data_IF_565187181030
#
_entry.id   IF_565187181030
#
_cell.length_a   1.000
_cell.length_b   1.000
_cell.length_c   1.000
_cell.angle_alpha   90.00
_cell.angle_beta   90.00
_cell.angle_gamma   90.00
#
_symmetry.space_group_name_H-M   'P 1'
#
loop_
_entity.id
_entity.type
_entity.pdbx_description
1 polymer ?
#
# COMPACT_ATOMS: atom_id res chain seq x y z
N UNK A 1 80.15 62.60 32.10
CA UNK A 1 79.32 63.34 31.42
C UNK A 1 78.65 62.57 30.68
N UNK A 2 77.21 62.56 30.24
CA UNK A 2 76.48 61.08 29.24
C UNK A 2 76.44 60.19 29.87
N UNK A 3 75.85 58.56 29.87
CA UNK A 3 74.53 58.69 29.64
C UNK A 3 74.49 57.33 29.37
N UNK A 4 73.59 56.59 30.40
CA UNK A 4 72.71 54.98 29.65
C UNK A 4 71.58 55.34 30.60
N UNK A 5 70.63 54.98 30.69
CA UNK A 5 68.99 55.02 31.30
C UNK A 5 68.95 53.35 31.42
N UNK A 6 69.11 52.43 32.10
CA UNK A 6 67.95 51.22 32.15
C UNK A 6 66.77 51.19 31.01
N UNK A 7 66.48 50.22 29.99
CA UNK A 7 65.35 50.25 29.78
C UNK A 7 64.86 49.36 30.16
N UNK A 8 63.21 50.27 31.30
CA UNK A 8 62.23 49.76 32.14
C UNK A 8 61.42 49.31 30.65
N UNK A 9 61.47 47.93 30.20
CA UNK A 9 60.44 47.35 29.29
C UNK A 9 58.67 47.58 30.26
N UNK A 10 58.07 48.37 29.56
CA UNK A 10 57.06 48.55 30.08
C UNK A 10 56.08 46.91 29.51
N UNK A 11 56.19 46.53 30.82
CA UNK A 11 55.28 45.39 31.12
C UNK A 11 53.82 45.30 30.26
N UNK A 12 53.09 46.51 30.36
CA UNK A 12 51.91 46.70 29.80
C UNK A 12 51.84 46.09 27.97
N UNK A 13 52.74 47.05 27.22
CA UNK A 13 53.48 46.98 25.98
C UNK A 13 53.91 45.56 25.47
N UNK A 14 54.18 44.39 26.28
CA UNK A 14 54.32 43.57 26.29
C UNK A 14 53.43 42.13 25.97
N UNK A 15 52.09 42.42 26.93
CA UNK A 15 50.86 41.88 26.96
C UNK A 15 50.11 42.73 25.59
N UNK A 16 50.35 43.88 25.41
CA UNK A 16 49.37 44.12 24.36
C UNK A 16 49.84 43.62 22.94
N UNK A 17 51.72 43.79 22.70
CA UNK A 17 51.79 42.76 21.46
C UNK A 17 51.73 41.64 21.69
N UNK A 18 51.20 40.68 22.58
CA UNK A 18 50.65 38.83 22.72
C UNK A 18 49.58 39.39 22.43
N UNK A 19 48.52 39.87 22.74
CA UNK A 19 47.20 39.83 22.56
C UNK A 19 47.19 40.32 21.03
N UNK A 20 47.78 41.02 20.28
CA UNK A 20 47.33 41.34 18.87
C UNK A 20 48.31 40.25 17.93
N UNK A 21 48.99 39.56 18.94
CA UNK A 21 49.58 38.55 17.82
C UNK A 21 48.64 37.00 18.18
N UNK A 22 47.85 36.84 19.21
CA UNK A 22 46.81 36.08 18.98
C UNK A 22 46.07 36.82 18.29
N UNK A 23 45.09 37.83 18.15
CA UNK A 23 44.36 37.86 17.27
C UNK A 23 44.90 38.04 15.49
N UNK A 24 46.04 37.64 15.35
CA UNK A 24 46.06 37.62 13.79
C UNK A 24 46.56 36.34 13.45
N UNK A 25 46.28 35.58 13.65
CA UNK A 25 46.62 34.09 13.29
C UNK A 25 45.17 33.75 12.67
N UNK A 26 45.19 33.83 11.35
CA UNK A 26 44.08 33.36 10.33
C UNK A 26 43.58 32.05 10.41
N UNK A 27 42.27 31.99 10.90
CA UNK A 27 41.81 30.64 10.99
C UNK A 27 41.34 30.51 9.33
N UNK A 28 42.19 29.68 8.71
CA UNK A 28 41.73 29.32 7.41
C UNK A 28 40.40 28.34 7.75
N UNK A 29 39.63 28.74 7.67
CA UNK A 29 38.17 27.56 7.29
C UNK A 29 38.00 27.20 6.24
N UNK A 30 38.70 25.75 5.89
CA UNK A 30 38.76 24.83 4.80
C UNK A 30 36.88 24.41 4.82
N UNK A 31 36.57 25.42 3.52
CA UNK A 31 35.30 25.48 3.20
C UNK A 31 35.04 23.86 2.48
N UNK A 32 34.56 22.86 3.46
CA UNK A 32 34.32 21.41 3.21
C UNK A 32 33.40 21.10 2.38
N UNK A 33 33.14 21.42 1.58
CA UNK A 33 31.78 20.86 0.73
C UNK A 33 31.31 20.07 0.21
N UNK A 34 30.79 19.34 1.62
CA UNK A 34 30.03 17.88 1.71
C UNK A 34 28.46 18.01 0.82
N UNK A 35 29.16 17.21 -0.27
CA UNK A 35 27.75 16.97 -0.94
C UNK A 35 27.20 15.73 -0.15
N UNK A 36 26.02 15.97 -0.22
CA UNK A 36 25.13 14.95 0.25
C UNK A 36 23.75 14.47 -0.59
N UNK A 37 23.76 13.07 -0.94
CA UNK A 37 23.08 12.73 -2.13
C UNK A 37 22.21 11.94 -0.90
N UNK A 38 20.53 12.65 -1.24
CA UNK A 38 19.12 12.03 -0.42
C UNK A 38 18.38 11.35 -1.73
N UNK A 39 17.18 11.31 -1.11
CA UNK A 39 15.83 10.99 -2.16
C UNK A 39 15.00 11.43 -1.60
N UNK A 40 14.44 12.21 -2.40
CA UNK A 40 13.21 13.11 -2.01
C UNK A 40 11.77 13.47 -2.85
N UNK A 41 10.49 13.50 -2.17
CA UNK A 41 9.66 13.31 -2.69
C UNK A 41 9.14 14.71 -3.29
N UNK A 42 9.26 15.45 -4.69
CA UNK A 42 9.46 16.45 -5.57
C UNK A 42 7.83 16.49 -5.94
N UNK A 43 6.89 17.25 -5.23
CA UNK A 43 5.87 17.74 -5.90
C UNK A 43 5.83 18.02 -7.24
N UNK A 44 4.92 17.42 -7.98
CA UNK A 44 4.97 17.69 -9.52
C UNK A 44 3.30 17.99 -9.35
N UNK A 45 2.77 19.23 -10.17
CA UNK A 45 1.59 19.51 -10.45
C UNK A 45 0.99 18.88 -11.88
N UNK A 46 -0.43 18.34 -12.22
CA UNK A 46 -0.46 17.63 -13.49
C UNK A 46 -1.85 18.26 -13.76
N UNK A 47 -2.12 18.57 -14.84
CA UNK A 47 -3.38 19.26 -15.68
C UNK A 47 -3.91 18.08 -15.86
N UNK A 48 -5.20 17.46 -16.03
CA UNK A 48 -5.90 16.27 -16.09
C UNK A 48 -6.04 16.31 -17.96
N UNK A 49 -6.69 17.42 -18.64
CA UNK A 49 -6.36 17.77 -19.58
C UNK A 49 -5.13 17.05 -20.60
N UNK A 50 -4.12 17.86 -20.17
CA UNK A 50 -2.70 16.74 -20.54
C UNK A 50 -2.78 15.25 -20.23
N UNK A 51 -3.27 14.71 -19.08
CA UNK A 51 -3.30 13.58 -18.52
C UNK A 51 -4.40 12.50 -19.87
N UNK A 52 -5.72 13.23 -20.05
CA UNK A 52 -6.64 12.78 -20.91
C UNK A 52 -6.42 12.73 -22.49
N UNK A 53 -5.19 13.65 -22.71
CA UNK A 53 -4.69 13.65 -24.24
C UNK A 53 -3.42 12.80 -24.49
N UNK A 54 -2.53 12.41 -23.43
CA UNK A 54 -1.78 11.19 -23.26
C UNK A 54 -2.10 10.12 -24.05
N UNK A 55 -1.64 9.33 -24.61
CA UNK A 55 -1.86 8.01 -25.02
C UNK A 55 -1.75 6.90 -24.09
N UNK A 56 -2.31 5.82 -23.79
CA UNK A 56 -2.52 4.76 -22.35
C UNK A 56 -1.86 3.75 -23.29
N UNK A 57 -0.52 3.12 -23.09
CA UNK A 57 0.27 2.86 -23.89
C UNK A 57 0.66 1.31 -23.05
N UNK A 58 0.07 0.11 -24.30
CA UNK A 58 0.50 -1.36 -23.81
C UNK A 58 2.03 -1.83 -24.00
N UNK A 59 2.71 -1.94 -23.08
CA UNK A 59 4.00 -1.98 -23.32
C UNK A 59 4.11 -3.38 -23.11
N UNK A 60 5.72 -3.65 -24.05
CA UNK A 60 6.15 -5.27 -23.74
C UNK A 60 6.53 -5.51 -22.28
N UNK A 61 6.68 -6.22 -21.76
CA UNK A 61 7.16 -6.86 -20.23
C UNK A 61 8.45 -6.13 -19.77
N UNK A 62 8.33 -5.01 -18.82
CA UNK A 62 9.00 -4.26 -18.15
C UNK A 62 9.16 -5.38 -16.48
N UNK A 63 10.50 -5.29 -16.33
CA UNK A 63 11.02 -6.14 -14.65
C UNK A 63 10.68 -5.17 -13.74
N UNK A 64 9.78 -5.95 -13.21
CA UNK A 64 9.13 -4.89 -11.55
C UNK A 64 10.27 -4.77 -10.91
N UNK A 65 9.79 -3.17 -10.55
CA UNK A 65 10.57 -1.99 -9.58
C UNK A 65 10.10 -2.19 -8.33
N UNK A 66 8.65 -1.84 -8.23
CA UNK A 66 8.30 -1.75 -6.85
C UNK A 66 6.62 -2.19 -6.47
N UNK A 67 6.46 -3.09 -6.45
CA UNK A 67 5.05 -3.86 -6.48
C UNK A 67 4.19 -2.81 -5.58
N UNK A 68 3.13 -2.74 -6.04
CA UNK A 68 1.71 -2.99 -5.19
C UNK A 68 0.86 -3.46 -5.09
N UNK A 69 -0.53 -3.55 -5.83
CA UNK A 69 -1.77 -3.99 -5.45
C UNK A 69 -1.53 -5.55 -6.39
N UNK A 70 -1.85 -6.69 -6.08
CA UNK A 70 -1.66 -8.25 -7.04
C UNK A 70 -2.97 -8.58 -6.76
N UNK A 71 -3.66 -8.74 -7.95
CA UNK A 71 -4.76 -8.97 -8.29
C UNK A 71 -4.57 -10.50 -9.29
N UNK A 72 -5.52 -11.56 -9.04
CA UNK A 72 -5.57 -12.49 -9.83
C UNK A 72 -7.29 -12.85 -10.48
N UNK A 73 -6.77 -13.17 -12.12
CA UNK A 73 -7.91 -12.91 -13.26
C UNK A 73 -7.96 -14.41 -13.34
N UNK A 74 -8.56 -15.62 -13.60
CA UNK A 74 -8.36 -16.50 -14.30
C UNK A 74 -7.29 -17.06 -13.98
N UNK A 75 -6.38 -17.55 -15.27
CA UNK A 75 -4.91 -17.42 -15.20
C UNK A 75 -3.73 -16.90 -15.07
N UNK A 76 -4.25 -15.87 -15.12
CA UNK A 76 -3.18 -13.82 -15.03
C UNK A 76 -3.09 -13.59 -13.62
N UNK A 77 -1.70 -13.30 -13.46
CA UNK A 77 -1.63 -12.47 -12.08
C UNK A 77 -1.40 -10.91 -12.49
N UNK A 78 -1.70 -10.14 -12.12
CA UNK A 78 -1.75 -8.84 -11.89
C UNK A 78 -0.43 -8.43 -10.79
N UNK A 79 -0.16 -7.17 -11.69
CA UNK A 79 0.48 -6.68 -10.42
C UNK A 79 0.97 -5.47 -10.63
N UNK A 80 0.09 -4.06 -9.93
CA UNK A 80 0.21 -2.69 -9.77
C UNK A 80 1.35 -2.62 -9.69
N UNK A 81 2.01 -1.64 -10.11
CA UNK A 81 3.37 -0.75 -9.78
C UNK A 81 3.25 0.67 -9.53
N UNK A 82 3.27 1.16 -8.13
CA UNK A 82 1.67 1.71 -7.98
C UNK A 82 2.62 3.28 -8.73
N UNK A 83 1.45 4.06 -9.01
CA UNK A 83 1.43 5.40 -9.85
C UNK A 83 2.26 5.41 -11.34
N UNK A 84 2.13 4.00 -11.94
CA UNK A 84 2.94 3.66 -13.35
C UNK A 84 1.93 3.02 -13.71
N UNK A 85 1.56 1.98 -13.36
CA UNK A 85 0.42 1.07 -13.68
C UNK A 85 0.49 -0.37 -13.29
N UNK A 86 -0.04 -1.14 -14.43
CA UNK A 86 -0.53 -2.60 -14.15
C UNK A 86 0.91 -3.36 -15.23
N UNK A 87 1.45 -4.65 -14.56
CA UNK A 87 2.31 -5.74 -15.14
C UNK A 87 0.69 -6.70 -14.92
N UNK A 88 1.12 -7.94 -16.32
CA UNK A 88 0.45 -8.75 -16.74
C UNK A 88 1.27 -9.62 -16.81
N UNK A 89 0.36 -11.25 -16.08
CA UNK A 89 1.85 -12.50 -16.01
C UNK A 89 0.68 -13.32 -16.49
N UNK A 90 1.05 -13.89 -17.17
CA UNK A 90 0.51 -15.68 -17.50
C UNK A 90 1.49 -16.45 -16.21
N UNK A 91 0.06 -16.37 -15.16
CA UNK A 91 0.48 -17.84 -13.96
C UNK A 91 0.11 -19.74 -13.95
N UNK A 92 -0.24 -19.49 -15.62
CA UNK A 92 -1.09 -20.82 -15.61
C UNK A 92 -0.16 -21.83 -14.92
N UNK A 93 1.35 -21.58 -14.86
CA UNK A 93 2.44 -22.76 -13.74
C UNK A 93 2.87 -21.84 -13.18
N UNK A 94 2.23 -21.18 -11.64
CA UNK A 94 2.91 -20.71 -10.83
C UNK A 94 4.18 -21.14 -10.19
N UNK A 95 5.09 -22.26 -11.09
CA UNK A 95 6.27 -22.26 -10.39
C UNK A 95 7.30 -21.61 -11.90
N UNK A 96 6.35 -21.17 -12.84
CA UNK A 96 7.64 -20.12 -13.99
C UNK A 96 6.40 -19.58 -14.29
N UNK A 97 6.23 -18.36 -13.85
CA UNK A 97 5.15 -17.38 -14.26
C UNK A 97 6.02 -16.20 -15.31
N UNK A 98 5.30 -16.10 -16.90
CA UNK A 98 5.80 -15.34 -17.42
C UNK A 98 5.27 -13.97 -17.92
N UNK A 99 5.88 -12.74 -17.92
CA UNK A 99 5.26 -11.31 -18.17
C UNK A 99 4.84 -11.66 -19.54
N UNK A 100 3.68 -10.95 -19.61
CA UNK A 100 3.08 -10.94 -20.74
C UNK A 100 2.76 -9.53 -21.37
N UNK A 101 2.92 -8.20 -20.72
CA UNK A 101 2.37 -7.40 -20.68
C UNK A 101 2.69 -6.09 -19.53
N UNK A 102 2.61 -5.19 -19.69
CA UNK A 102 2.70 -3.80 -18.97
C UNK A 102 1.93 -2.85 -19.85
N UNK A 103 0.47 -2.41 -18.51
CA UNK A 103 0.02 -1.31 -18.80
C UNK A 103 0.08 -0.12 -18.72
N UNK A 104 0.64 0.80 -19.03
CA UNK A 104 1.17 2.30 -18.76
C UNK A 104 -0.10 3.28 -18.35
N UNK A 105 -0.58 3.41 -16.94
CA UNK A 105 -1.44 3.94 -16.68
C UNK A 105 -0.69 4.81 -15.26
N UNK A 106 -0.67 6.31 -15.89
CA UNK A 106 -0.14 7.44 -14.65
C UNK A 106 -1.45 7.47 -13.79
N UNK A 107 -0.42 7.34 -12.33
CA UNK A 107 -1.54 7.65 -11.24
C UNK A 107 -2.55 6.48 -10.86
N UNK A 108 -2.07 5.11 -11.39
CA UNK A 108 -3.08 3.61 -10.87
C UNK A 108 -2.02 3.46 -9.28
N UNK A 109 -3.20 2.85 -8.91
CA UNK A 109 -3.14 2.49 -7.63
C UNK A 109 -4.21 1.12 -7.56
N UNK A 110 -5.33 1.10 -7.70
CA UNK A 110 -6.30 0.29 -7.82
C UNK A 110 -6.48 -0.48 -8.67
N UNK A 111 -7.38 -1.64 -8.74
CA UNK A 111 -7.65 -2.82 -10.14
C UNK A 111 -8.95 -3.49 -9.35
N UNK A 112 -9.79 -3.97 -10.41
CA UNK A 112 -10.46 -5.01 -10.12
C UNK A 112 -10.60 -5.30 -11.89
N UNK A 113 -11.03 -7.07 -11.91
CA UNK A 113 -11.74 -7.48 -12.83
C UNK A 113 -12.92 -7.95 -13.61
N UNK A 114 -13.77 -8.11 -14.35
CA UNK A 114 -15.32 -7.88 -14.02
C UNK A 114 -15.21 -9.12 -15.36
N UNK A 115 -15.23 -10.39 -16.01
CA UNK A 115 -15.81 -11.00 -17.04
C UNK A 115 -14.94 -10.09 -18.47
N UNK A 116 -13.83 -10.68 -17.56
CA UNK A 116 -12.87 -9.61 -18.91
C UNK A 116 -12.39 -8.31 -18.98
N UNK A 117 -12.64 -7.24 -18.17
CA UNK A 117 -13.08 -5.98 -18.19
C UNK A 117 -12.21 -5.62 -16.79
N UNK A 118 -10.78 -4.88 -17.62
CA UNK A 118 -10.16 -4.27 -16.20
C UNK A 118 -9.98 -3.15 -15.51
N UNK A 119 -10.81 -2.59 -15.01
CA UNK A 119 -11.45 -1.41 -14.31
C UNK A 119 -9.78 -0.81 -13.22
N UNK A 120 -9.69 0.10 -13.45
CA UNK A 120 -8.37 1.07 -13.05
C UNK A 120 -8.41 2.04 -12.96
N UNK A 121 -7.76 2.55 -11.65
CA UNK A 121 -7.40 4.12 -11.42
C UNK A 121 -6.54 4.87 -12.43
N UNK A 122 -7.19 5.78 -12.76
CA UNK A 122 -5.86 6.93 -13.17
C UNK A 122 -6.16 8.45 -12.49
N UNK A 123 -5.95 8.65 -11.70
CA UNK A 123 -6.03 9.51 -10.68
C UNK A 123 -7.81 10.10 -10.32
N UNK A 124 -8.24 11.17 -11.20
CA UNK A 124 -9.56 11.21 -11.23
C UNK A 124 -10.81 10.30 -11.91
N UNK A 125 -9.98 9.74 -12.78
CA UNK A 125 -10.79 8.85 -13.71
C UNK A 125 -10.69 7.10 -13.21
N UNK A 126 -11.75 6.49 -13.78
CA UNK A 126 -11.80 5.14 -14.01
C UNK A 126 -11.55 5.06 -15.62
N UNK A 127 -10.41 3.83 -15.74
CA UNK A 127 -10.23 3.53 -17.07
C UNK A 127 -10.64 1.87 -16.79
N UNK A 128 -11.25 1.37 -18.00
CA UNK A 128 -11.57 0.21 -18.70
C UNK A 128 -10.96 -0.16 -19.66
N UNK A 129 -10.36 -1.61 -19.44
CA UNK A 129 -9.49 -2.11 -20.60
C UNK A 129 -9.82 -3.26 -21.12
N UNK A 130 -10.07 -4.29 -22.00
CA UNK A 130 -10.57 -4.98 -22.35
C UNK A 130 -9.69 -6.55 -22.82
N UNK A 131 -9.64 -7.38 -21.78
CA UNK A 131 -8.53 -8.51 -21.43
C UNK A 131 -8.75 -9.78 -22.48
N UNK A 132 -9.67 -9.99 -23.05
CA UNK A 132 -9.85 -11.13 -23.92
C UNK A 132 -9.00 -11.93 -24.79
N UNK A 133 -8.25 -10.33 -24.97
CA UNK A 133 -6.87 -11.60 -25.36
C UNK A 133 -5.81 -10.08 -24.80
N UNK A 134 -5.45 -11.01 -23.88
CA UNK A 134 -3.93 -10.45 -23.22
C UNK A 134 -2.79 -9.52 -23.83
N UNK A 135 -2.84 -10.49 -25.45
CA UNK A 135 -1.80 -9.72 -26.04
C UNK A 135 -2.37 -8.39 -27.22
N UNK A 136 -3.48 -8.14 -27.16
CA UNK A 136 -4.05 -7.11 -27.52
C UNK A 136 -5.31 -6.51 -26.63
N UNK A 137 -4.35 -5.51 -25.21
CA UNK A 137 -5.38 -5.52 -24.66
C UNK A 137 -5.97 -3.59 -25.18
N UNK A 138 -7.36 -3.25 -25.39
CA UNK A 138 -7.78 -2.07 -25.51
C UNK A 138 -8.39 -1.35 -24.51
N UNK A 139 -8.33 -0.10 -24.57
CA UNK A 139 -8.92 0.69 -23.50
C UNK A 139 -10.36 1.14 -24.38
N UNK A 140 -11.07 0.47 -23.43
CA UNK A 140 -12.71 0.35 -24.52
C UNK A 140 -13.30 1.98 -23.63
N UNK A 141 -13.39 2.26 -22.18
CA UNK A 141 -13.89 3.59 -21.89
C UNK A 141 -13.65 4.20 -20.55
N UNK A 142 -13.60 5.62 -20.50
CA UNK A 142 -12.29 6.26 -19.41
C UNK A 142 -13.99 7.28 -19.11
N UNK A 143 -14.36 6.38 -17.53
CA UNK A 143 -15.60 7.36 -17.00
C UNK A 143 -14.72 8.35 -16.06
N UNK A 144 -14.84 9.43 -16.81
CA UNK A 144 -14.05 10.91 -16.20
C UNK A 144 -14.45 11.48 -14.68
N UNK A 145 -13.58 11.69 -13.77
CA UNK A 145 -14.28 12.96 -12.75
C UNK A 145 -14.63 12.08 -11.72
N UNK A 146 -14.32 10.95 -11.42
CA UNK A 146 -15.28 10.11 -10.34
C UNK A 146 -14.30 9.96 -8.97
N UNK A 147 -13.65 9.70 -8.61
CA UNK A 147 -12.38 10.32 -7.68
C UNK A 147 -11.93 11.26 -7.81
N UNK A 148 -12.80 12.73 -7.26
CA UNK A 148 -12.56 13.82 -7.49
C UNK A 148 -11.52 14.06 -6.17
N UNK A 149 -11.98 13.71 -5.02
CA UNK A 149 -11.40 13.99 -3.61
C UNK A 149 -10.73 12.94 -3.29
N UNK A 150 -10.01 11.73 -4.17
CA UNK A 150 -8.51 11.34 -3.73
C UNK A 150 -7.46 11.83 -4.43
N UNK A 151 -7.46 12.76 -5.08
CA UNK A 151 -6.36 13.88 -5.98
C UNK A 151 -6.09 14.85 -5.89
N UNK A 152 -7.34 15.65 -5.89
CA UNK A 152 -7.39 17.41 -5.75
C UNK A 152 -6.93 18.21 -5.00
N UNK A 153 -6.18 18.98 -5.55
CA UNK A 153 -5.85 20.61 -4.93
C UNK A 153 -6.95 21.38 -5.22
N UNK A 154 -8.45 21.26 -4.44
CA UNK A 154 -9.33 22.24 -4.85
C UNK A 154 -9.23 23.45 -4.50
N UNK A 155 -8.40 24.21 -4.42
CA UNK A 155 -7.94 25.41 -5.01
C UNK A 155 -7.21 25.85 -5.88
N UNK A 156 -6.98 24.54 -6.98
CA UNK A 156 -6.11 24.91 -8.14
C UNK A 156 -6.72 23.91 -9.34
N UNK A 157 -7.45 23.33 -9.25
CA UNK A 157 -7.89 22.39 -10.36
C UNK A 157 -6.77 21.41 -10.79
N UNK A 158 -5.55 21.27 -10.18
CA UNK A 158 -4.38 20.62 -10.57
C UNK A 158 -3.73 19.32 -9.40
N UNK A 159 -3.77 18.36 -9.88
CA UNK A 159 -3.29 17.05 -9.27
C UNK A 159 -2.41 16.93 -8.27
N UNK A 160 -1.89 17.23 -7.08
CA UNK A 160 -0.63 17.20 -6.77
C UNK A 160 -0.40 15.45 -6.62
N UNK A 161 1.00 15.35 -7.39
CA UNK A 161 1.57 13.65 -7.11
C UNK A 161 2.67 14.49 -6.79
N UNK A 162 3.61 13.42 -6.19
CA UNK A 162 4.82 13.89 -5.80
C UNK A 162 5.97 12.51 -6.82
N UNK A 163 7.17 12.91 -7.48
CA UNK A 163 7.74 12.50 -7.98
C UNK A 163 9.23 12.05 -7.08
N UNK A 164 9.45 10.69 -6.60
CA UNK A 164 10.79 9.83 -6.20
C UNK A 164 11.65 10.52 -6.62
N UNK A 165 12.75 11.45 -6.43
CA UNK A 165 14.01 11.87 -7.28
C UNK A 165 15.10 11.97 -6.39
N UNK A 166 16.11 11.13 -6.59
CA UNK A 166 17.54 11.25 -6.01
C UNK A 166 18.00 12.66 -6.08
N UNK A 167 18.05 13.26 -5.25
CA UNK A 167 18.70 15.23 -4.93
C UNK A 167 20.20 14.60 -4.69
N UNK A 168 21.32 15.81 -4.97
CA UNK A 168 22.60 15.91 -3.95
C UNK A 168 22.52 17.41 -4.52
N UNK A 169 22.61 18.01 -3.00
CA UNK A 169 22.77 18.98 -2.56
C UNK A 169 24.36 19.10 -1.76
N UNK A 170 24.80 20.08 -2.14
CA UNK A 170 25.76 20.66 -1.63
C UNK A 170 25.75 21.25 -0.70
N UNK A 171 26.14 21.59 0.98
CA UNK A 171 26.09 22.54 2.01
C UNK A 171 27.21 22.79 3.08
N UNK A 172 27.24 23.73 3.63
CA UNK A 172 28.45 24.20 4.24
C UNK A 172 27.87 23.60 6.07
N UNK A 173 27.07 23.19 5.93
CA UNK A 173 26.34 23.37 7.48
C UNK A 173 26.93 21.51 8.03
N UNK A 174 27.74 21.94 8.83
CA UNK A 174 27.91 20.60 10.06
C UNK A 174 26.79 20.11 10.55
N UNK A 175 25.91 19.14 10.66
CA UNK A 175 25.01 18.41 10.92
C UNK A 175 24.82 19.13 12.56
N UNK A 176 23.80 19.66 13.31
CA UNK A 176 23.91 19.52 14.93
C UNK A 176 23.00 18.45 15.61
N UNK A 177 23.27 18.05 16.59
CA UNK A 177 22.59 16.86 17.24
C UNK A 177 21.46 17.17 17.40
N UNK A 178 20.93 17.24 16.16
CA UNK A 178 19.02 16.93 16.16
C UNK A 178 18.61 16.59 14.56
N UNK A 179 19.51 16.56 14.00
CA UNK A 179 19.30 16.55 12.59
C UNK A 179 18.53 15.47 11.66
N UNK A 180 17.11 15.91 11.62
CA UNK A 180 16.06 15.19 10.76
C UNK A 180 15.31 16.04 9.66
N UNK A 181 15.60 16.06 9.15
CA UNK A 181 14.75 16.38 7.51
C UNK A 181 13.35 15.91 7.45
N UNK A 182 12.58 17.10 7.13
CA UNK A 182 11.22 16.71 7.63
C UNK A 182 10.64 15.29 6.81
N UNK A 183 9.88 14.65 8.05
CA UNK A 183 9.20 13.01 7.50
C UNK A 183 8.36 13.65 7.18
N UNK A 184 8.22 13.88 5.83
CA UNK A 184 7.29 14.04 5.07
C UNK A 184 6.39 12.77 3.97
N UNK A 185 5.16 12.86 4.19
CA UNK A 185 4.32 11.48 3.49
C UNK A 185 5.00 10.88 2.83
N UNK A 186 5.15 9.44 3.09
CA UNK A 186 4.72 8.31 1.38
C UNK A 186 3.27 7.70 1.67
N UNK A 187 2.79 8.45 0.24
CA UNK A 187 1.47 7.63 0.82
C UNK A 187 0.99 6.40 -0.15
N UNK A 188 1.85 5.20 0.95
CA UNK A 188 1.86 3.73 0.65
C UNK A 188 0.71 3.20 1.66
N UNK A 189 -0.67 3.43 0.90
CA UNK A 189 -1.95 2.66 2.11
C UNK A 189 -2.26 2.05 1.29
N UNK A 190 -2.16 0.57 1.31
CA UNK A 190 -2.03 -0.67 0.47
C UNK A 190 -1.58 -2.04 0.76
N UNK A 191 -2.71 -2.96 1.03
CA UNK A 191 -2.27 -4.76 1.20
C UNK A 191 -2.56 -5.76 0.72
N UNK A 192 -3.74 -6.21 -0.56
CA UNK A 192 -4.49 -6.66 -1.64
C UNK A 192 -6.04 -6.97 -1.48
N UNK A 193 -6.52 -7.24 -0.47
CA UNK A 193 -7.96 -7.73 0.39
C UNK A 193 -8.71 -9.43 -0.64
N UNK A 194 -8.46 -9.94 -0.09
CA UNK A 194 -8.78 -11.73 -0.30
C UNK A 194 -10.06 -12.27 -0.45
N UNK A 195 -11.24 -11.90 -0.86
CA UNK A 195 -12.48 -12.14 -0.81
C UNK A 195 -12.54 -13.29 -2.25
N UNK A 196 -12.89 -14.58 -1.60
CA UNK A 196 -14.04 -15.17 -2.54
C UNK A 196 -15.52 -15.47 -3.15
N UNK A 197 -15.69 -14.65 -4.21
CA UNK A 197 -17.01 -14.15 -4.02
C UNK A 197 -17.76 -15.55 -5.45
N UNK A 198 -19.07 -15.66 -4.78
CA UNK A 198 -19.54 -17.25 -5.24
C UNK A 198 -20.68 -16.03 -6.16
N UNK A 199 -20.64 -15.74 -7.07
CA UNK A 199 -21.60 -15.16 -7.95
C UNK A 199 -21.67 -15.65 -9.36
N UNK A 200 -22.27 -15.53 -10.60
CA UNK A 200 -22.45 -15.86 -12.00
C UNK A 200 -21.67 -15.09 -12.55
N UNK A 201 -20.68 -14.22 -11.97
CA UNK A 201 -20.15 -13.76 -13.52
C UNK A 201 -18.33 -14.12 -12.85
N UNK A 202 -17.46 -13.71 -13.77
CA UNK A 202 -16.22 -13.95 -13.50
C UNK A 202 -15.50 -12.76 -13.05
N UNK A 203 -15.13 -12.76 -11.42
CA UNK A 203 -14.57 -11.64 -10.94
C UNK A 203 -12.87 -12.29 -10.62
N UNK A 204 -12.24 -11.72 -10.87
CA UNK A 204 -11.01 -11.73 -9.93
C UNK A 204 -10.98 -11.75 -8.26
N UNK A 205 -9.23 -11.77 -7.79
CA UNK A 205 -9.27 -11.93 -6.31
C UNK A 205 -8.10 -11.26 -6.06
N UNK A 206 -8.52 -10.21 -4.62
CA UNK A 206 -6.62 -9.57 -4.09
C UNK A 206 -6.18 -10.50 -2.59
N UNK A 207 -5.53 -9.41 -1.71
CA UNK A 207 -4.92 -9.91 -0.63
C UNK A 207 -4.98 -9.28 0.78
N UNK A 208 -4.15 -8.08 1.11
CA UNK A 208 -5.13 -7.04 2.25
C UNK A 208 -5.84 -5.21 1.77
N UNK A 209 -5.23 -5.06 0.67
CA UNK A 209 -5.43 -3.53 0.27
C UNK A 209 -7.18 -2.85 -0.50
N UNK A 210 -7.62 -4.04 -0.81
CA UNK A 210 -8.47 -3.59 -1.81
C UNK A 210 -9.04 -2.23 -1.74
N UNK A 211 -8.95 -1.42 -2.53
CA UNK A 211 -10.39 -0.21 -2.30
C UNK A 211 -11.18 -0.15 -2.91
N UNK A 212 -10.80 -1.03 -4.50
CA UNK A 212 -11.57 -1.75 -5.19
C UNK A 212 -12.09 -3.31 -4.67
N UNK A 213 -13.32 -3.36 -4.72
CA UNK A 213 -14.03 -4.94 -4.80
C UNK A 213 -15.07 -4.85 -5.75
N UNK A 214 -15.24 -5.88 -6.13
CA UNK A 214 -16.78 -6.63 -6.83
C UNK A 214 -17.47 -7.29 -6.57
N UNK A 215 -19.21 -7.41 -6.22
CA UNK A 215 -19.76 -8.15 -5.91
C UNK A 215 -21.28 -7.67 -6.99
N UNK A 216 -22.13 -8.93 -7.02
CA UNK A 216 -23.39 -8.58 -7.55
C UNK A 216 -23.67 -7.66 -8.73
N UNK A 217 -22.88 -7.75 -9.71
CA UNK A 217 -22.91 -6.92 -10.91
C UNK A 217 -22.61 -5.11 -10.80
N UNK A 218 -21.75 -5.03 -9.64
CA UNK A 218 -21.32 -3.66 -9.27
C UNK A 218 -19.96 -3.59 -8.81
N UNK A 219 -19.07 -2.60 -9.28
CA UNK A 219 -18.15 -2.07 -8.59
C UNK A 219 -18.03 -1.31 -7.34
N UNK A 220 -17.15 -1.74 -6.35
CA UNK A 220 -17.21 -0.68 -4.99
C UNK A 220 -15.83 0.02 -4.82
N UNK A 221 -15.93 1.22 -4.37
CA UNK A 221 -14.50 1.82 -4.42
C UNK A 221 -14.63 2.67 -3.02
N UNK A 222 -13.94 2.46 -2.22
CA UNK A 222 -13.04 3.29 -1.01
C UNK A 222 -12.11 4.14 -1.47
N UNK A 223 -12.62 5.39 -1.34
CA UNK A 223 -11.79 6.57 -0.73
C UNK A 223 -10.98 6.88 0.80
N UNK A 224 -10.38 7.82 1.27
CA UNK A 224 -10.14 7.80 2.76
C UNK A 224 -11.33 8.14 3.57
N UNK A 225 -12.83 8.96 2.59
CA UNK A 225 -14.33 8.51 3.06
C UNK A 225 -14.83 8.45 2.93
N UNK A 226 -15.15 7.66 1.22
CA UNK A 226 -16.16 7.56 1.04
C UNK A 226 -16.56 6.03 -0.01
N UNK A 227 -17.60 5.48 -0.11
CA UNK A 227 -17.85 4.28 -0.93
C UNK A 227 -18.45 5.07 -1.97
N UNK A 228 -18.00 4.96 -3.27
CA UNK A 228 -18.38 4.74 -4.47
C UNK A 228 -19.15 3.52 -4.95
N UNK A 229 -19.92 3.58 -5.48
CA UNK A 229 -20.69 2.69 -6.35
C UNK A 229 -21.35 2.61 -7.81
N UNK A 230 -20.35 1.55 -8.26
CA UNK A 230 -20.85 1.80 -9.65
C UNK A 230 -21.66 0.68 -10.24
N UNK A 231 -22.50 0.56 -11.56
CA UNK A 231 -23.14 -0.68 -12.20
C UNK A 231 -22.22 -1.07 -12.87
N UNK A 232 -21.42 -2.16 -12.95
CA UNK A 232 -21.18 -3.08 -13.74
C UNK A 232 -21.85 -4.31 -15.07
N UNK A 233 -23.07 -4.27 -14.99
CA UNK A 233 -23.75 -5.34 -14.81
C UNK A 233 -23.34 -5.59 -16.51
N UNK A 234 -22.86 -4.42 -17.17
CA UNK A 234 -22.41 -3.92 -18.57
C UNK A 234 -20.84 -3.65 -18.24
N UNK A 235 -20.33 -4.94 -18.42
CA UNK A 235 -18.53 -4.30 -17.93
C UNK A 235 -17.96 -3.84 -18.89
N UNK A 236 -18.16 -3.82 -20.14
CA UNK A 236 -17.36 -2.69 -20.76
C UNK A 236 -17.98 -0.89 -20.41
N UNK A 237 -19.10 -0.54 -19.75
CA UNK A 237 -19.74 0.63 -19.78
C UNK A 237 -20.35 0.44 -18.08
N UNK A 238 -19.25 1.28 -17.42
CA UNK A 238 -19.55 0.87 -16.29
C UNK A 238 -20.17 2.06 -15.79
N UNK A 239 -21.32 2.47 -15.05
CA UNK A 239 -21.96 3.63 -14.61
C UNK A 239 -21.48 4.41 -13.26
N UNK A 240 -21.20 5.17 -12.54
CA UNK A 240 -21.59 5.82 -11.27
C UNK A 240 -22.59 5.92 -10.61
N UNK A 241 -23.15 5.35 -9.43
CA UNK A 241 -24.49 5.72 -9.38
C UNK A 241 -24.39 6.45 -7.94
N UNK A 242 -23.57 6.44 -7.25
CA UNK A 242 -23.84 7.39 -5.96
C UNK A 242 -22.46 7.16 -5.08
N UNK A 243 -21.88 8.44 -4.06
CA UNK A 243 -20.98 8.20 -3.44
C UNK A 243 -21.88 8.47 -1.66
N UNK A 244 -21.36 7.73 -1.07
CA UNK A 244 -21.61 6.81 0.10
C UNK A 244 -20.91 7.81 1.29
N UNK A 245 -20.91 8.47 2.14
CA UNK A 245 -20.18 8.95 3.73
C UNK A 245 -19.94 7.52 4.13
N UNK A 246 -18.43 8.05 4.44
CA UNK A 246 -18.32 6.63 5.82
C UNK A 246 -18.04 6.99 6.67
N UNK A 247 -17.30 8.12 6.66
CA UNK A 247 -16.53 8.82 7.88
C UNK A 247 -14.73 8.77 7.59
N UNK A 248 -14.27 9.48 8.34
CA UNK A 248 -13.03 9.42 7.64
C UNK A 248 -12.33 8.21 8.37
N UNK A 249 -10.77 8.11 7.50
CA UNK A 249 -9.68 7.43 7.43
C UNK A 249 -10.42 5.84 7.12
N UNK A 250 -10.90 5.36 6.24
CA UNK A 250 -10.98 4.33 5.48
C UNK A 250 -9.45 3.87 4.93
N UNK A 251 -9.62 2.89 4.97
CA UNK A 251 -8.24 1.91 3.74
C UNK A 251 -9.15 0.96 3.13
N UNK A 252 -9.37 -0.08 3.66
CA UNK A 252 -9.68 -1.26 2.87
C UNK A 252 -11.22 -1.72 2.81
N UNK A 253 -11.84 -2.40 1.89
CA UNK A 253 -12.97 -3.07 1.83
C UNK A 253 -13.07 -4.62 1.15
N UNK A 254 -13.84 -5.33 1.65
CA UNK A 254 -13.90 -7.13 1.64
C UNK A 254 -15.42 -7.06 1.30
N UNK A 255 -15.30 -7.81 -0.01
CA UNK A 255 -17.34 -8.69 0.14
C UNK A 255 -17.48 -9.58 0.70
N UNK A 256 -18.34 -10.00 1.19
CA UNK A 256 -18.86 -11.31 1.64
C UNK A 256 -20.39 -11.62 1.94
N UNK A 257 -20.88 -12.90 1.17
CA UNK A 257 -22.10 -12.76 1.16
C UNK A 257 -23.30 -11.38 1.22
N UNK A 258 -23.16 -10.72 0.29
CA UNK A 258 -24.00 -10.09 -0.13
C UNK A 258 -23.41 -8.57 0.96
N UNK A 259 -22.41 -8.79 1.81
CA UNK A 259 -22.13 -7.84 2.81
C UNK A 259 -20.89 -6.75 2.10
N UNK A 260 -20.53 -5.79 3.23
CA UNK A 260 -19.01 -5.59 2.50
C UNK A 260 -18.57 -4.94 3.85
N UNK A 261 -17.27 -5.66 3.94
CA UNK A 261 -16.93 -5.41 5.58
C UNK A 261 -15.66 -4.46 4.92
N UNK A 262 -15.97 -2.83 6.02
CA UNK A 262 -14.49 -2.22 5.30
C UNK A 262 -14.14 -1.42 6.72
N UNK A 263 -12.25 -1.56 6.56
CA UNK A 263 -11.49 -1.72 7.32
C UNK A 263 -11.02 0.48 7.30
N UNK A 264 -11.36 0.78 8.20
CA UNK A 264 -10.68 2.05 9.03
C UNK A 264 -9.85 1.87 10.07
N UNK A 265 -9.14 3.27 10.25
CA UNK A 265 -8.12 3.22 11.03
C UNK A 265 -8.83 3.44 12.74
N UNK A 266 -10.04 3.16 12.71
CA UNK A 266 -10.87 3.16 14.00
C UNK A 266 -12.24 2.78 13.84
N UNK A 267 -12.03 1.24 12.94
CA UNK A 267 -13.47 0.77 12.92
C UNK A 267 -13.15 -0.11 12.06
N UNK A 268 -13.81 -1.51 11.80
CA UNK A 268 -14.93 -2.31 10.79
C UNK A 268 -16.11 -1.90 10.99
N UNK A 269 -16.47 -1.38 9.97
CA UNK A 269 -17.33 -0.80 9.20
C UNK A 269 -18.29 -2.36 8.37
N UNK A 270 -19.47 -2.44 8.95
CA UNK A 270 -20.24 -3.43 8.25
C UNK A 270 -21.58 -2.84 7.33
N UNK A 271 -21.57 -2.93 6.22
CA UNK A 271 -22.87 -2.85 5.36
C UNK A 271 -23.63 -4.05 5.08
N UNK A 272 -24.88 -3.92 4.27
CA UNK A 272 -25.43 -4.85 3.70
C UNK A 272 -25.79 -4.37 2.69
N UNK A 273 -25.36 -5.33 1.45
CA UNK A 273 -25.42 -4.61 -0.13
C UNK A 273 -26.25 -5.84 -1.16
N UNK A 274 -27.36 -6.14 0.08
CA UNK A 274 -28.26 -7.16 -1.03
C UNK A 274 -29.33 -6.28 -1.79
N UNK A 275 -29.26 -4.73 -1.69
CA UNK A 275 -29.45 -3.93 -2.76
C UNK A 275 -27.98 -3.67 -3.24
N UNK A 276 -27.62 -3.80 -4.01
CA UNK A 276 -26.00 -3.51 -4.54
C UNK A 276 -25.74 -1.93 -4.78
N UNK A 277 -27.04 -2.05 -5.67
CA UNK A 277 -26.61 -0.39 -5.66
C UNK A 277 -27.06 0.87 -4.41
N UNK A 278 -27.09 -0.19 -4.09
CA UNK A 278 -28.02 0.78 -2.21
C UNK A 278 -27.07 0.37 -0.87
N UNK A 279 -25.97 0.21 -0.85
CA UNK A 279 -25.48 -0.40 0.04
C UNK A 279 -26.02 0.25 1.71
N UNK A 280 -26.50 -0.26 2.94
CA UNK A 280 -26.68 0.23 3.92
C UNK A 280 -25.82 -0.02 5.14
N UNK A 281 -25.70 0.95 5.82
CA UNK A 281 -24.65 0.60 7.28
C UNK A 281 -25.46 -0.25 8.06
N UNK A 282 -24.83 -1.39 8.50
CA UNK A 282 -25.27 -2.24 9.56
C UNK A 282 -24.85 -1.86 10.60
N UNK A 283 -23.25 -1.54 10.88
CA UNK A 283 -22.42 -1.17 12.20
C UNK A 283 -21.24 -0.99 12.14
N UNK A 284 -20.88 -0.18 13.30
CA UNK A 284 -19.50 -0.37 13.09
C UNK A 284 -18.46 -1.30 14.56
N UNK A 285 -17.53 -1.79 13.93
CA UNK A 285 -17.00 -2.04 15.51
C UNK A 285 -15.52 -1.34 15.43
N UNK A 286 -15.65 -0.56 17.18
CA UNK A 286 -14.32 0.13 16.84
C UNK A 286 -13.59 -0.11 17.80
N UNK A 287 -11.76 -0.16 17.69
CA UNK A 287 -10.78 -0.53 18.05
C UNK A 287 -9.97 0.78 18.12
N UNK A 288 -8.79 1.05 18.64
CA UNK A 288 -7.35 1.49 18.96
C UNK A 288 -6.92 1.79 17.43
N UNK A 289 -6.67 3.04 17.47
CA UNK A 289 -5.92 3.17 16.05
C UNK A 289 -4.89 2.84 15.44
N UNK A 290 -5.58 2.05 14.44
CA UNK A 290 -4.23 1.30 13.52
C UNK A 290 -4.55 0.96 12.41
N UNK A 291 -3.73 0.34 12.16
CA UNK A 291 -3.51 -0.05 9.89
C UNK A 291 -4.16 -0.93 9.86
N UNK A 292 -5.25 -1.35 9.57
CA UNK A 292 -6.62 -2.60 9.26
C UNK A 292 -7.27 -3.39 8.53
N UNK A 293 -6.40 -4.42 7.94
CA UNK A 293 -6.96 -5.28 6.54
C UNK A 293 -8.20 -5.95 7.64
N UNK A 294 -9.02 -6.65 6.88
CA UNK A 294 -9.93 -7.42 7.26
C UNK A 294 -10.26 -8.36 6.25
N UNK A 295 -10.48 -10.17 6.89
CA UNK A 295 -10.95 -10.82 6.23
C UNK A 295 -11.90 -12.20 6.92
N UNK A 296 -12.91 -12.35 6.04
CA UNK A 296 -13.79 -13.07 7.15
C UNK A 296 -14.57 -14.16 6.30
N UNK A 297 -14.85 -15.11 7.51
CA UNK A 297 -15.71 -16.33 6.84
C UNK A 297 -17.34 -16.33 7.33
N UNK A 298 -18.05 -17.61 7.79
CA UNK A 298 -19.66 -17.35 8.02
C UNK A 298 -19.92 -16.58 9.14
N UNK A 299 -18.92 -16.94 10.28
CA UNK A 299 -19.13 -17.01 11.71
C UNK A 299 -18.33 -16.13 12.09
N UNK A 300 -17.15 -15.87 12.13
CA UNK A 300 -15.91 -14.69 12.36
C UNK A 300 -15.31 -13.62 11.35
N UNK A 301 -15.21 -12.78 11.75
CA UNK A 301 -14.56 -11.45 10.76
C UNK A 301 -12.78 -11.67 11.89
N UNK A 302 -11.33 -11.71 10.95
CA UNK A 302 -9.94 -11.38 11.57
C UNK A 302 -9.52 -10.44 10.83
N UNK A 303 -9.13 -9.74 12.13
CA UNK A 303 -9.19 -7.94 11.83
C UNK A 303 -7.64 -7.51 12.40
N UNK A 304 -6.43 -7.62 11.25
CA UNK A 304 -5.36 -7.27 12.06
C UNK A 304 -5.06 -5.85 12.56
N UNK A 305 -4.75 -5.38 13.72
CA UNK A 305 -4.20 -4.11 14.22
C UNK A 305 -2.58 -3.81 14.15
N UNK A 306 -2.21 -2.77 13.24
CA UNK A 306 -0.86 -2.39 12.91
C UNK A 306 -0.24 -1.08 13.35
N UNK A 307 1.19 -0.79 14.08
CA UNK A 307 0.97 -0.17 14.76
C UNK A 307 2.31 0.37 13.41
N UNK A 308 2.39 2.00 13.35
CA UNK A 308 2.80 2.45 12.05
C UNK A 308 3.24 4.10 11.94
N UNK A 309 3.78 4.63 10.99
CA UNK A 309 3.65 5.81 11.13
C UNK A 309 2.47 7.21 11.14
N UNK A 310 1.76 6.57 10.27
CA UNK A 310 -0.24 7.01 10.36
C UNK A 310 -0.39 6.43 11.53
N UNK A 311 -0.66 5.14 12.13
CA UNK A 311 -1.23 4.26 12.85
C UNK A 311 0.01 4.41 13.87
N UNK A 312 0.11 5.49 14.54
CA UNK A 312 0.73 5.81 15.85
C UNK A 312 0.75 5.54 17.29
N UNK A 313 -0.61 5.11 17.22
CA UNK A 313 -1.15 4.55 18.85
C UNK A 313 -1.86 3.56 18.39
N UNK A 314 -1.31 2.73 17.62
CA UNK A 314 -2.12 1.16 17.94
C UNK A 314 -1.53 0.04 18.56
N UNK A 315 -1.97 -0.80 18.27
CA UNK A 315 -1.15 -2.44 19.17
C UNK A 315 -1.14 -3.00 17.55
N UNK A 316 0.08 -4.03 17.78
CA UNK A 316 0.31 -4.92 16.96
C UNK A 316 -0.36 -6.64 16.69
N UNK A 317 -1.64 -6.45 17.08
CA UNK A 317 -2.36 -7.27 16.93
C UNK A 317 -3.52 -8.37 16.35
N UNK A 318 -3.80 -9.31 16.13
CA UNK A 318 -5.22 -9.75 15.81
C UNK A 318 -6.36 -10.25 16.72
N UNK A 319 -7.21 -9.16 16.26
CA UNK A 319 -8.54 -9.46 16.43
C UNK A 319 -9.64 -10.39 16.09
N UNK A 320 -10.24 -11.93 16.34
CA UNK A 320 -11.07 -12.27 15.86
C UNK A 320 -12.29 -11.85 16.69
N UNK A 321 -13.25 -11.35 16.02
CA UNK A 321 -14.99 -10.79 16.50
C UNK A 321 -15.88 -12.10 15.92
N UNK A 322 -16.54 -12.46 16.55
CA UNK A 322 -17.88 -12.89 15.81
C UNK A 322 -18.82 -12.25 15.66
N UNK A 323 -19.50 -12.21 14.34
CA UNK A 323 -20.24 -11.50 13.36
C UNK A 323 -21.45 -12.01 13.50
N UNK A 324 -21.67 -13.37 14.11
CA UNK A 324 -23.07 -13.65 13.78
C UNK A 324 -24.48 -12.71 13.64
N UNK A 325 -23.95 -11.83 14.73
CA UNK A 325 -25.16 -10.70 14.55
C UNK A 325 -24.20 -9.72 14.01
N UNK A 326 -24.48 -9.17 12.63
CA UNK A 326 -23.78 -8.09 11.79
C UNK A 326 -24.15 -6.85 12.46
N UNK A 327 -24.93 -6.85 13.45
CA UNK A 327 -25.47 -5.68 14.09
C UNK A 327 -24.71 -5.45 14.97
N UNK A 328 -24.67 -6.12 15.91
CA UNK A 328 -23.40 -5.59 16.94
C UNK A 328 -22.21 -7.20 17.18
N UNK A 329 -21.24 -6.84 16.29
CA UNK A 329 -20.05 -7.72 16.38
C UNK A 329 -19.22 -7.94 17.61
N UNK A 330 -18.61 -8.95 18.03
CA UNK A 330 -18.44 -9.13 19.22
C UNK A 330 -16.77 -9.47 19.28
N UNK A 331 -15.70 -8.63 20.06
CA UNK A 331 -14.55 -9.43 20.15
C UNK A 331 -14.44 -10.62 20.76
N UNK A 332 -14.11 -11.93 20.17
CA UNK A 332 -14.06 -13.40 20.90
C UNK A 332 -12.29 -13.35 21.46
N UNK A 333 -11.59 -13.09 21.24
CA UNK A 333 -10.22 -13.17 21.45
C UNK A 333 -8.83 -11.87 20.34
N UNK A 334 -8.52 -11.29 21.22
CA UNK A 334 -7.22 -10.78 20.60
C UNK A 334 -6.23 -11.50 20.34
N UNK A 335 -4.44 -11.43 19.72
CA UNK A 335 -3.61 -12.07 19.32
C UNK A 335 -2.62 -11.27 19.33
N UNK A 336 -1.32 -10.99 20.43
CA UNK A 336 -0.10 -10.51 19.83
C UNK A 336 0.35 -10.80 18.97
N UNK A 337 0.81 -9.98 17.80
CA UNK A 337 1.77 -10.09 16.57
C UNK A 337 2.35 -9.19 16.48
N UNK A 338 3.61 -9.29 15.57
CA UNK A 338 5.13 -8.38 15.65
C UNK A 338 5.03 -7.33 14.95
N UNK A 339 4.12 -7.63 13.91
CA UNK A 339 4.06 -6.28 13.38
C UNK A 339 2.94 -7.02 11.87
N UNK A 340 1.80 -6.91 11.64
CA UNK A 340 0.60 -7.17 10.35
C UNK A 340 0.55 -6.65 9.39
N UNK A 341 0.51 -6.89 8.16
CA UNK A 341 0.26 -5.89 7.35
C UNK A 341 -0.75 -6.30 6.09
N UNK A 342 -0.17 -7.82 5.80
CA UNK A 342 -1.26 -8.65 4.83
C UNK A 342 -1.80 -9.89 5.68
N UNK A 343 -3.36 -10.23 5.15
CA UNK A 343 -3.82 -11.29 5.85
C UNK A 343 -4.78 -11.72 4.64
N UNK A 344 -5.05 -13.38 4.72
CA UNK A 344 -5.68 -14.19 3.93
C UNK A 344 -6.09 -15.49 4.37
N UNK A 345 -7.85 -15.82 3.95
CA UNK A 345 -8.06 -16.87 5.22
C UNK A 345 -8.30 -17.75 3.37
N UNK A 346 -8.24 -19.37 3.72
CA UNK A 346 -8.74 -20.38 2.83
C UNK A 346 -8.64 -21.40 3.72
N UNK A 347 -10.49 -21.84 3.79
CA UNK A 347 -11.11 -22.21 4.41
C UNK A 347 -10.66 -22.53 5.73
N UNK A 348 -10.12 -23.40 6.38
CA UNK A 348 -9.66 -23.01 8.36
C UNK A 348 -8.27 -22.39 7.99
N UNK A 349 -7.53 -22.44 7.25
CA UNK A 349 -6.49 -21.44 7.15
C UNK A 349 -6.01 -20.55 7.00
N UNK A 350 -5.13 -19.31 8.20
CA UNK A 350 -5.21 -18.06 7.94
C UNK A 350 -3.66 -17.53 7.96
N UNK A 351 -3.31 -16.87 6.65
CA UNK A 351 -1.52 -16.52 6.09
C UNK A 351 -1.84 -15.21 6.50
N UNK A 352 -0.74 -14.45 7.00
CA UNK A 352 -0.12 -13.62 7.76
C UNK A 352 0.61 -12.87 7.64
N UNK A 353 0.88 -11.84 6.52
CA UNK A 353 2.09 -11.31 6.80
C UNK A 353 2.65 -10.49 7.82
N UNK A 354 3.76 -10.26 8.68
CA UNK A 354 4.65 -10.17 10.41
C UNK A 354 5.56 -9.14 9.21
N UNK A 355 5.20 -8.17 8.03
CA UNK A 355 6.38 -6.99 7.79
C UNK A 355 7.65 -7.86 7.56
N UNK A 356 8.94 -7.00 7.93
CA UNK A 356 10.05 -7.26 8.43
C UNK A 356 10.15 -8.56 9.42
N UNK A 357 9.55 -9.54 9.94
CA UNK A 357 9.48 -10.37 10.87
C UNK A 357 9.14 -11.97 9.92
N UNK A 358 8.49 -11.93 9.27
CA UNK A 358 8.19 -12.65 8.06
C UNK A 358 6.84 -13.13 7.53
N UNK A 359 6.32 -14.82 7.67
CA UNK A 359 5.24 -14.63 7.23
C UNK A 359 4.87 -15.83 7.82
N UNK A 360 3.46 -15.74 8.17
CA UNK A 360 2.92 -16.51 9.66
C UNK A 360 1.95 -17.58 9.26
N UNK A 361 1.76 -19.12 9.50
CA UNK A 361 0.14 -19.81 9.12
C UNK A 361 -0.07 -20.32 10.41
N UNK A 362 -1.93 -19.95 10.11
CA UNK A 362 -2.26 -20.54 11.74
C UNK A 362 -3.73 -21.54 11.44
N UNK A 363 -4.18 -22.56 12.03
CA UNK A 363 -5.42 -23.19 11.83
C UNK A 363 -6.30 -22.37 12.90
N UNK A 364 -7.24 -21.90 12.39
CA UNK A 364 -8.35 -21.12 12.56
C UNK A 364 -9.81 -21.75 12.94
N UNK A 365 -9.96 -23.33 13.26
CA UNK A 365 -11.01 -23.66 13.32
C UNK A 365 -11.31 -24.09 15.01
N UNK A 366 -10.30 -23.89 15.40
CA UNK A 366 -10.53 -22.87 17.13
C UNK A 366 -10.06 -21.80 16.92
N UNK A 367 -11.28 -20.85 16.72
CA UNK A 367 -10.64 -19.34 17.13
C UNK A 367 -10.04 -18.58 18.54
N UNK A 368 -10.15 -19.62 19.31
CA UNK A 368 -10.00 -19.09 20.84
C UNK A 368 -8.13 -19.53 20.90
N UNK A 369 -7.38 -20.48 20.28
CA UNK A 369 -6.38 -21.41 20.68
C UNK A 369 -5.35 -21.04 19.36
N UNK A 370 -5.42 -19.86 18.19
CA UNK A 370 -4.62 -19.56 17.05
C UNK A 370 -3.21 -19.59 17.80
N UNK A 371 -3.27 -19.10 18.67
CA UNK A 371 -1.23 -18.81 19.68
C UNK A 371 -0.86 -20.30 19.51
N UNK A 372 -1.96 -21.58 20.30
CA UNK A 372 -1.33 -23.07 20.00
C UNK A 372 -1.40 -23.72 18.64
N UNK A 373 -2.67 -22.61 17.91
CA UNK A 373 -2.37 -23.57 16.13
C UNK A 373 -1.77 -22.62 15.37
N UNK A 374 -0.36 -21.99 15.55
CA UNK A 374 0.49 -21.53 14.81
C UNK A 374 0.97 -22.61 14.29
N UNK A 375 1.08 -22.71 12.94
CA UNK A 375 1.25 -24.04 11.79
C UNK A 375 3.30 -23.91 11.74
N UNK A 376 3.39 -22.68 11.03
CA UNK A 376 4.76 -22.27 10.79
C UNK A 376 4.71 -20.86 10.61
N UNK A 377 6.48 -19.87 10.86
CA UNK A 377 7.11 -18.88 10.85
C UNK A 377 7.74 -18.86 9.84
N UNK A 378 7.48 -18.48 8.56
CA UNK A 378 8.88 -18.42 8.11
C UNK A 378 9.66 -16.70 7.95
N UNK A 379 10.69 -16.95 8.91
CA UNK A 379 10.80 -15.83 9.02
C UNK A 379 11.90 -15.04 8.09
N UNK A 380 12.72 -15.80 6.96
CA UNK A 380 13.00 -15.50 6.44
C UNK A 380 11.80 -14.52 5.10
N UNK A 381 10.76 -14.77 4.87
CA UNK A 381 10.12 -14.53 4.20
C UNK A 381 9.28 -13.23 4.43
N UNK A 382 10.14 -12.22 4.41
CA UNK A 382 9.60 -10.69 4.79
C UNK A 382 8.49 -10.17 3.97
N UNK A 383 7.00 -9.95 4.25
CA UNK A 383 6.03 -9.97 3.35
C UNK A 383 5.39 -8.68 3.95
N UNK A 384 4.41 -8.09 3.17
CA UNK A 384 3.36 -6.94 3.37
C UNK A 384 2.30 -7.14 3.33
N UNK A 385 2.03 -8.36 1.89
CA UNK A 385 0.58 -8.73 1.18
C UNK A 385 0.33 -10.35 0.81
N UNK A 386 -0.45 -10.55 1.15
CA UNK A 386 -0.75 -12.16 0.57
C UNK A 386 -2.22 -12.60 0.03
N UNK A 387 -2.62 -13.26 -1.54
CA UNK A 387 -3.58 -13.93 -1.54
C UNK A 387 -3.11 -15.73 -1.25
N UNK A 388 -4.22 -16.44 -0.77
CA UNK A 388 -4.87 -17.71 -0.98
C UNK A 388 -5.08 -17.70 -2.28
N UNK A 389 -4.57 -17.53 -3.11
CA UNK A 389 -5.19 -18.18 -4.89
C UNK A 389 -5.38 -19.23 -5.13
N UNK A 390 -5.97 -19.82 -6.08
CA UNK A 390 -6.74 -21.46 -6.22
C UNK A 390 -5.41 -22.26 -7.41
N UNK A 391 -4.24 -21.58 -7.32
CA UNK A 391 -3.17 -22.38 -7.45
C UNK A 391 -2.42 -22.16 -6.44
N UNK A 392 -1.94 -21.44 -5.62
CA UNK A 392 -0.55 -20.87 -5.03
C UNK A 392 -1.17 -19.72 -3.88
N UNK A 393 -0.61 -19.87 -3.09
CA UNK A 393 -0.43 -18.27 -2.24
C UNK A 393 1.13 -18.30 -2.65
N UNK A 394 0.37 -16.59 -2.81
CA UNK A 394 1.56 -15.35 -3.78
C UNK A 394 1.09 -14.51 -2.52
N UNK A 395 2.79 -13.87 -2.57
CA UNK A 395 2.94 -13.37 -1.21
C UNK A 395 3.86 -12.43 -1.91
N UNK A 396 3.98 -10.72 -1.46
CA UNK A 396 4.77 -9.58 -1.71
C UNK A 396 5.54 -9.42 -0.54
N UNK A 397 7.04 -9.14 -0.81
CA UNK A 397 7.86 -9.27 0.80
C UNK A 397 8.96 -8.26 -0.37
N UNK A 398 10.22 -8.09 0.27
CA UNK A 398 11.06 -7.23 0.11
C UNK A 398 12.14 -7.91 -1.09
N UNK A 399 11.80 -8.77 -0.91
CA UNK A 399 12.55 -10.05 -2.06
C UNK A 399 11.62 -9.98 -3.37
N UNK A 400 10.34 -9.43 -3.17
CA UNK A 400 9.22 -9.52 -4.60
C UNK A 400 8.38 -10.30 -4.39
N UNK A 401 7.46 -10.45 -5.75
CA UNK A 401 6.27 -11.25 -5.37
C UNK A 401 6.39 -13.10 -5.58
N UNK A 402 6.45 -13.53 -4.04
CA UNK A 402 6.94 -15.00 -4.57
C UNK A 402 5.19 -15.81 -4.37
N UNK A 403 5.61 -17.26 -4.94
CA UNK A 403 4.60 -17.67 -4.80
C UNK A 403 4.90 -19.63 -4.00
N UNK A 404 3.94 -19.44 -3.50
CA UNK A 404 3.99 -21.09 -2.58
C UNK A 404 3.03 -22.12 -2.62
N UNK A 405 3.39 -23.39 -3.07
CA UNK A 405 2.33 -24.37 -2.94
C UNK A 405 2.08 -24.66 -1.26
N UNK A 406 0.97 -24.39 -1.25
CA UNK A 406 -0.29 -24.01 0.37
C UNK A 406 -1.05 -25.16 0.18
N UNK A 407 -1.13 -26.47 -0.69
CA UNK A 407 -1.84 -27.48 -0.57
C UNK A 407 -1.40 -28.54 0.60
N UNK A 408 0.15 -28.86 1.08
CA UNK A 408 0.22 -29.02 2.32
C UNK A 408 -0.15 -27.88 3.18
N UNK A 409 -1.06 -27.35 3.83
CA UNK A 409 -1.04 -26.57 5.09
C UNK A 409 0.19 -26.65 6.19
N UNK A 410 0.51 -27.36 6.44
CA UNK A 410 1.60 -27.81 7.44
C UNK A 410 3.22 -27.57 6.64
N UNK A 411 3.54 -27.51 5.67
CA UNK A 411 4.63 -26.57 5.38
C UNK A 411 4.33 -26.14 4.04
N UNK A 412 4.52 -24.43 3.46
CA UNK A 412 4.46 -24.21 2.70
C UNK A 412 5.68 -24.14 1.36
N UNK A 413 5.75 -24.79 0.40
CA UNK A 413 6.96 -24.90 -0.65
C UNK A 413 7.23 -24.09 -1.70
N UNK A 414 8.15 -23.20 -1.59
CA UNK A 414 7.99 -22.19 -2.49
C UNK A 414 8.14 -22.45 -3.76
N UNK A 415 7.14 -21.93 -4.68
CA UNK A 415 7.36 -22.07 -6.31
C UNK A 415 8.33 -21.38 -7.02
N UNK A 416 8.18 -19.93 -7.47
CA UNK A 416 8.80 -19.07 -7.80
C UNK A 416 8.98 -18.11 -6.88
N UNK A 417 9.84 -17.05 -7.59
CA UNK A 417 9.91 -15.82 -7.26
C UNK A 417 10.36 -14.54 -8.38
N UNK A 418 9.12 -13.70 -8.58
CA UNK A 418 9.47 -12.20 -9.51
C UNK A 418 10.59 -10.83 -8.64
N UNK A 419 11.09 -11.11 -9.19
CA UNK A 419 12.64 -10.31 -8.03
C UNK A 419 11.90 -9.08 -8.32
N UNK A 420 12.37 -7.85 -7.38
CA UNK A 420 12.21 -6.60 -7.53
C UNK A 420 13.19 -6.18 -8.21
N UNK A 421 13.75 -5.10 -8.60
CA UNK A 421 14.46 -4.17 -8.45
C UNK A 421 15.43 -2.93 -7.71
N UNK A 422 14.26 -2.81 -6.63
CA UNK A 422 14.43 -2.07 -5.76
C UNK A 422 13.26 -2.93 -4.77
N UNK A 423 14.01 -3.23 -3.43
CA UNK A 423 13.12 -4.00 -2.47
C UNK A 423 12.19 -3.15 -1.98
N UNK A 424 10.72 -3.35 -1.78
CA UNK A 424 9.87 -2.63 -1.01
C UNK A 424 10.30 -2.38 -0.16
N UNK A 425 9.97 -1.29 0.91
CA UNK A 425 10.49 -1.17 1.92
C UNK A 425 9.42 -1.32 3.55
N UNK A 426 10.40 -2.41 4.32
CA UNK A 426 9.37 -3.27 5.17
C UNK A 426 9.41 -3.22 6.46
#
# INVERSE_FOLDING_TARGET
MKTSSPLQVKWPLFYALAAILFLTLPSCHDEVKSSHTFRAMVPVYLNMESVRSADILIESPKPLDNPGKIYIYEEYLLVNEPQKGIHILDNTDPSSPQPVNFINIPGNVDLAINSGYLYADSYVDLLVFDLHDVRNITLSERVKDVFEHMYMDMARSTILTFKDTVMTSETDMMWGWQGRPGTWMTIDRAMTASANSSASQSYGQGGSMARFTLQSGHLYAVDDYSLRVFDVIQAQEPKHLKNINLGWGIETIFPFQEKLFIGSQTGMHIYDASDPSNPQKMSVYEHITACDPVVVNEQHAFVTLRTGPMCRFGVDELHVLDIQNLYAPKLVKAYPMLNPHGLSLFENYLYLAEGKHGLKSFNVSDVRAIDANQIEFLKSMKSVDIIAGPKSLIVIGADGVCQFDYSNPAQLRKLSCIQVKQPAIV
#
